data_IF_744722513512
#
_entry.id   IF_744722513512
#
_cell.length_a   1.000
_cell.length_b   1.000
_cell.length_c   1.000
_cell.angle_alpha   90.00
_cell.angle_beta   90.00
_cell.angle_gamma   90.00
#
_symmetry.space_group_name_H-M   'P 1'
#
loop_
_entity.id
_entity.type
_entity.pdbx_description
1 polymer ?
#
# COMPACT_ATOMS: atom_id res chain seq x y z
N UNK A 1 -7.74 -23.79 18.93
CA UNK A 1 -5.73 -23.98 18.45
C UNK A 1 -4.98 -23.57 19.21
N UNK A 2 -3.90 -23.81 19.79
CA UNK A 2 -2.60 -23.21 20.72
C UNK A 2 -1.65 -23.12 19.20
N UNK A 3 -1.45 -21.85 19.22
CA UNK A 3 0.40 -21.92 18.54
C UNK A 3 1.39 -21.45 19.70
N UNK A 4 2.09 -21.69 19.83
CA UNK A 4 3.33 -21.52 20.14
C UNK A 4 3.99 -20.48 19.42
N UNK A 5 4.61 -19.21 20.02
CA UNK A 5 4.92 -17.86 19.40
C UNK A 5 6.63 -17.70 20.10
N UNK A 6 6.81 -18.58 20.89
CA UNK A 6 8.36 -18.64 21.57
C UNK A 6 9.16 -17.70 20.38
N UNK A 7 10.02 -16.92 21.01
CA UNK A 7 10.93 -16.55 19.94
C UNK A 7 10.10 -15.55 18.76
N UNK A 8 8.87 -15.01 18.99
CA UNK A 8 8.39 -14.16 17.91
C UNK A 8 7.68 -12.74 19.02
N UNK A 9 7.61 -11.83 18.23
CA UNK A 9 6.83 -10.40 19.01
C UNK A 9 5.81 -10.14 18.32
N UNK A 10 4.67 -10.21 19.07
CA UNK A 10 3.47 -9.79 18.45
C UNK A 10 3.36 -8.31 17.96
N UNK A 11 2.77 -7.85 17.10
CA UNK A 11 2.29 -6.66 16.91
C UNK A 11 0.76 -6.54 16.16
N UNK A 12 0.42 -4.96 16.16
CA UNK A 12 -0.75 -5.07 15.49
C UNK A 12 -0.32 -5.48 14.23
N UNK A 13 -1.70 -5.67 13.40
CA UNK A 13 -1.78 -6.07 11.61
C UNK A 13 -1.36 -5.04 11.42
N UNK A 14 -0.03 -4.57 10.34
CA UNK A 14 -0.24 -3.51 9.02
C UNK A 14 -1.08 -2.66 8.56
N UNK A 15 -0.78 -1.90 8.53
CA UNK A 15 -1.80 -1.06 7.07
C UNK A 15 -0.64 -0.24 5.86
N UNK A 16 -1.13 -0.58 4.91
CA UNK A 16 -0.94 0.30 3.88
C UNK A 16 -2.13 0.98 3.31
N UNK A 17 -1.59 2.30 3.50
CA UNK A 17 -2.73 3.40 3.43
C UNK A 17 -2.74 3.92 2.06
N UNK A 18 -2.51 3.33 0.70
CA UNK A 18 -2.46 3.80 -0.80
C UNK A 18 -1.74 2.69 -1.29
N UNK A 19 -2.82 1.82 -2.17
CA UNK A 19 -1.96 1.14 -3.11
C UNK A 19 -3.12 0.70 -4.49
N UNK A 20 -2.86 0.36 -5.35
CA UNK A 20 -3.44 0.23 -6.62
C UNK A 20 -2.80 -1.42 -6.65
N UNK A 21 -4.05 -2.12 -6.59
CA UNK A 21 -3.72 -3.36 -5.84
C UNK A 21 -3.86 -4.31 -7.29
N UNK A 22 -4.39 -4.14 -8.31
CA UNK A 22 -4.19 -4.70 -9.61
C UNK A 22 -3.19 -4.45 -10.68
N UNK A 23 -2.08 -3.23 -10.08
CA UNK A 23 -0.89 -2.67 -10.49
C UNK A 23 0.53 -3.88 -10.16
N UNK A 24 0.38 -4.48 -9.26
CA UNK A 24 1.19 -5.30 -8.70
C UNK A 24 2.17 -6.50 -9.85
N UNK A 25 1.43 -6.86 -10.93
CA UNK A 25 1.94 -7.64 -11.67
C UNK A 25 2.95 -6.66 -12.90
N UNK A 26 2.78 -5.67 -12.87
CA UNK A 26 3.24 -4.77 -13.85
C UNK A 26 4.90 -4.58 -13.67
N UNK A 27 5.78 -4.78 -14.21
CA UNK A 27 7.28 -4.09 -14.10
C UNK A 27 6.87 -2.14 -13.88
N UNK A 28 7.81 -1.79 -13.11
CA UNK A 28 7.87 -0.74 -13.06
C UNK A 28 8.22 0.18 -14.65
N UNK A 29 7.52 1.23 -14.45
CA UNK A 29 7.13 1.85 -16.27
C UNK A 29 7.98 3.72 -15.92
N UNK A 30 8.14 4.33 -16.95
CA UNK A 30 8.50 5.36 -17.26
C UNK A 30 10.03 5.60 -17.23
N UNK A 31 11.07 6.53 -17.35
CA UNK A 31 12.17 6.73 -17.08
C UNK A 31 12.25 7.84 -16.43
N UNK A 32 11.90 8.42 -15.48
CA UNK A 32 11.79 9.87 -15.34
C UNK A 32 13.32 10.64 -14.31
N UNK A 33 13.58 11.60 -13.66
CA UNK A 33 12.32 12.39 -13.27
C UNK A 33 11.31 13.27 -14.24
N UNK A 34 10.42 13.12 -13.71
CA UNK A 34 9.30 14.28 -14.68
C UNK A 34 8.48 15.59 -13.62
N UNK A 35 8.45 16.07 -14.73
CA UNK A 35 8.07 17.00 -13.13
C UNK A 35 6.66 17.40 -12.30
N UNK A 36 5.81 16.38 -12.95
CA UNK A 36 4.44 16.08 -12.21
C UNK A 36 4.07 14.51 -12.74
N UNK A 37 2.35 13.89 -12.02
CA UNK A 37 2.45 12.52 -12.18
C UNK A 37 1.68 12.42 -13.41
N UNK A 38 1.05 13.60 -13.78
CA UNK A 38 0.50 13.90 -15.16
C UNK A 38 1.32 13.74 -16.26
N UNK A 39 2.99 14.19 -16.55
CA UNK A 39 3.45 13.84 -17.83
C UNK A 39 3.87 12.42 -17.61
N UNK A 40 4.17 11.75 -16.28
CA UNK A 40 4.44 10.50 -15.68
C UNK A 40 3.32 9.70 -16.55
N UNK A 41 2.07 9.90 -16.37
CA UNK A 41 0.97 9.21 -16.84
C UNK A 41 0.59 9.11 -18.57
N UNK A 42 1.34 10.54 -18.83
CA UNK A 42 1.37 10.51 -20.29
C UNK A 42 2.27 9.95 -20.93
N UNK A 43 3.77 9.78 -20.32
CA UNK A 43 4.46 8.87 -21.01
C UNK A 43 4.58 7.33 -20.85
N UNK A 44 3.60 6.97 -19.89
CA UNK A 44 3.76 5.60 -19.39
C UNK A 44 2.12 5.10 -20.50
N UNK A 45 1.16 5.96 -20.66
CA UNK A 45 -0.26 4.86 -20.54
C UNK A 45 -0.49 5.00 -21.67
N UNK A 46 -0.03 3.73 -22.48
CA UNK A 46 0.35 3.07 -24.11
C UNK A 46 -0.59 1.59 -23.59
N UNK A 47 -2.09 1.49 -23.15
CA UNK A 47 -2.63 0.13 -23.40
C UNK A 47 -2.35 -0.94 -24.42
N UNK A 48 -1.97 -0.56 -25.78
CA UNK A 48 -2.43 -1.35 -26.57
C UNK A 48 -0.48 -2.00 -27.01
N UNK A 49 0.58 -1.21 -26.53
CA UNK A 49 1.73 -1.43 -26.43
C UNK A 49 2.00 -2.47 -25.28
N UNK A 50 3.50 -2.92 -25.22
CA UNK A 50 4.24 -3.94 -24.47
C UNK A 50 4.78 -3.09 -23.60
N UNK A 51 5.10 -3.25 -22.11
CA UNK A 51 4.00 -4.18 -21.31
C UNK A 51 2.86 -4.39 -21.41
N UNK A 52 2.06 -3.48 -20.91
CA UNK A 52 1.10 -2.60 -20.42
C UNK A 52 -0.51 -4.00 -21.58
N UNK A 53 -0.32 -3.87 -22.46
CA UNK A 53 -1.31 -5.07 -23.22
C UNK A 53 -1.32 -6.17 -22.48
N UNK A 54 -0.12 -7.01 -22.35
CA UNK A 54 -0.25 -8.14 -21.56
C UNK A 54 -0.76 -8.50 -20.28
N UNK A 55 -0.02 -6.81 -19.63
CA UNK A 55 -0.85 -7.22 -18.52
C UNK A 55 -2.11 -7.27 -17.89
N UNK A 56 -2.67 -5.91 -18.86
CA UNK A 56 -4.19 -5.87 -18.65
C UNK A 56 -4.92 -7.54 -19.35
N UNK A 57 -4.38 -8.23 -20.18
CA UNK A 57 -5.05 -9.61 -20.83
C UNK A 57 -5.31 -10.84 -19.03
N UNK A 58 -4.15 -9.87 -18.40
CA UNK A 58 -4.48 -10.84 -17.19
C UNK A 58 -6.15 -10.32 -16.20
N UNK A 59 -6.62 -11.40 -16.42
CA UNK A 59 -7.94 -11.30 -15.47
C UNK A 59 -7.59 -10.68 -14.11
N UNK A 60 -8.57 -8.93 -13.88
CA UNK A 60 -8.56 -7.84 -13.03
C UNK A 60 -8.57 -8.91 -11.41
N UNK A 61 -9.71 -9.95 -11.49
CA UNK A 61 -9.78 -10.63 -10.28
C UNK A 61 -8.24 -11.26 -10.70
N UNK A 62 -7.45 -11.44 -10.99
CA UNK A 62 -6.17 -12.54 -10.59
C UNK A 62 -5.30 -11.43 -10.22
N UNK A 63 -5.33 -10.23 -11.02
CA UNK A 63 -3.93 -8.97 -10.80
C UNK A 63 -4.44 -8.63 -9.43
N UNK A 64 -5.92 -8.45 -8.93
CA UNK A 64 -6.22 -7.84 -7.28
C UNK A 64 -5.81 -8.94 -6.66
N UNK A 65 -5.74 -10.03 -6.75
CA UNK A 65 -4.87 -11.19 -5.95
C UNK A 65 -4.05 -10.97 -5.13
N UNK A 66 -2.86 -10.93 -6.59
CA UNK A 66 -1.73 -11.04 -6.57
C UNK A 66 -1.45 -9.72 -5.70
N UNK A 67 -2.47 -8.60 -6.00
CA UNK A 67 -1.96 -7.03 -5.10
C UNK A 67 -1.89 -7.38 -3.56
N UNK A 68 -3.28 -8.24 -3.56
CA UNK A 68 -3.36 -8.68 -1.58
C UNK A 68 -2.71 -9.54 -1.15
N UNK A 69 -1.96 -10.31 -2.24
CA UNK A 69 -0.78 -11.24 -1.98
C UNK A 69 0.60 -10.63 -1.41
N UNK A 70 0.79 -9.47 -2.24
CA UNK A 70 1.69 -8.93 -2.18
C UNK A 70 1.79 -8.03 -0.98
N UNK A 71 0.66 -7.44 -0.45
CA UNK A 71 0.23 -6.62 1.09
C UNK A 71 0.37 -7.87 2.12
N UNK A 72 -0.25 -9.16 2.10
CA UNK A 72 0.00 -10.37 3.11
C UNK A 72 1.40 -10.40 3.68
N UNK A 73 2.64 -10.36 2.04
CA UNK A 73 3.49 -11.16 2.63
C UNK A 73 4.50 -10.11 3.38
N UNK A 74 3.99 -8.61 3.45
CA UNK A 74 4.59 -7.43 4.06
C UNK A 74 4.20 -7.68 5.47
N UNK A 75 3.19 -8.62 5.83
CA UNK A 75 2.77 -8.34 7.43
C UNK A 75 1.25 -7.28 7.36
N UNK A 76 1.10 -6.80 6.14
CA UNK A 76 -0.07 -6.25 5.72
C UNK A 76 -1.70 -7.24 6.41
N UNK A 77 -2.19 -6.16 7.46
CA UNK A 77 -3.85 -6.89 7.64
C UNK A 77 -5.14 -6.33 6.83
N UNK A 78 -4.83 -4.64 6.58
CA UNK A 78 -5.70 -4.10 6.01
C UNK A 78 -4.63 -3.08 4.88
N UNK A 79 -5.11 -3.02 3.93
CA UNK A 79 -5.12 -2.24 2.73
C UNK A 79 -5.84 -0.98 2.19
N UNK A 80 -5.67 0.49 1.52
CA UNK A 80 -6.31 1.23 1.01
C UNK A 80 -6.44 1.14 -0.78
N UNK A 81 -7.42 0.46 -1.12
CA UNK A 81 -7.08 0.47 -2.66
C UNK A 81 -7.53 1.56 -3.42
N UNK A 82 -6.48 2.65 -3.77
CA UNK A 82 -7.50 3.76 -4.58
C UNK A 82 -8.25 3.70 -6.11
N UNK A 83 -8.84 2.80 -6.76
CA UNK A 83 -9.86 2.54 -7.75
C UNK A 83 -11.17 1.88 -7.08
N UNK A 84 -11.90 2.18 -8.17
CA UNK A 84 -12.92 1.21 -8.01
C UNK A 84 -13.10 0.03 -6.90
N UNK A 85 -14.15 -0.38 -5.65
CA UNK A 85 -14.31 -1.28 -5.22
C UNK A 85 -14.91 -2.18 -5.32
N UNK A 86 -13.92 -3.82 -5.79
CA UNK A 86 -14.43 -4.86 -6.49
C UNK A 86 -15.21 -5.71 -4.95
N UNK A 87 -16.63 -5.54 -5.04
CA UNK A 87 -17.26 -6.44 -3.94
C UNK A 87 -17.23 -7.89 -4.08
N UNK A 88 -16.99 -8.46 -5.79
CA UNK A 88 -16.77 -9.64 -5.81
C UNK A 88 -15.91 -10.45 -5.52
N UNK A 89 -14.67 -9.60 -5.73
CA UNK A 89 -13.27 -9.78 -5.43
C UNK A 89 -12.97 -9.88 -3.77
N UNK A 90 -13.34 -8.65 -2.92
CA UNK A 90 -12.91 -8.16 -2.03
C UNK A 90 -14.46 -8.69 -0.78
N UNK A 91 -14.34 -9.83 -0.81
CA UNK A 91 -14.84 -11.16 -0.04
C UNK A 91 -13.96 -11.16 1.15
N UNK A 92 -14.52 -12.36 2.14
CA UNK A 92 -14.25 -12.86 3.48
C UNK A 92 -13.16 -13.72 2.75
N UNK A 93 -12.76 -14.54 1.50
CA UNK A 93 -11.79 -14.91 0.99
C UNK A 93 -10.06 -14.03 0.90
N UNK A 94 -10.32 -13.36 0.48
CA UNK A 94 -9.65 -12.39 0.04
C UNK A 94 -8.53 -12.06 1.49
N UNK A 95 -7.14 -12.03 0.92
CA UNK A 95 -6.37 -12.09 1.86
C UNK A 95 -5.66 -11.12 3.02
N UNK A 96 -6.25 -10.20 2.74
CA UNK A 96 -6.32 -9.06 3.45
C UNK A 96 -7.82 -8.41 3.46
N UNK A 97 -7.93 -7.39 4.46
CA UNK A 97 -8.85 -6.33 4.41
C UNK A 97 -8.72 -5.34 3.44
N UNK A 98 -9.83 -4.99 3.11
CA UNK A 98 -9.62 -3.80 1.97
C UNK A 98 -10.89 -2.93 2.19
N UNK A 99 -10.31 -1.27 2.39
CA UNK A 99 -11.05 0.01 2.92
C UNK A 99 -12.28 0.05 2.11
N UNK A 100 -13.04 -0.75 2.73
CA UNK A 100 -14.74 -0.03 1.87
C UNK A 100 -15.12 1.23 2.21
N UNK A 101 -15.13 2.15 3.40
CA UNK A 101 -15.81 3.00 3.92
C UNK A 101 -14.68 4.30 3.69
N UNK A 102 -14.89 5.05 2.28
CA UNK A 102 -13.94 5.60 1.99
C UNK A 102 -14.21 6.40 0.71
N UNK A 103 -13.96 7.74 0.10
CA UNK A 103 -14.18 8.96 -0.77
C UNK A 103 -12.51 8.66 -1.08
N UNK A 104 -13.27 9.15 -2.87
CA UNK A 104 -11.11 9.00 -2.87
C UNK A 104 -11.84 9.65 -4.32
N UNK A 105 -10.97 10.52 -5.04
CA UNK A 105 -10.32 11.32 -6.17
C UNK A 105 -9.24 10.46 -6.84
N UNK A 106 -8.75 10.92 -8.53
CA UNK A 106 -7.62 10.45 -8.60
C UNK A 106 -6.90 11.62 -8.43
N UNK A 107 -7.00 13.18 -9.09
CA UNK A 107 -6.26 14.05 -8.26
C UNK A 107 -7.11 15.00 -9.34
N UNK A 108 -6.45 16.31 -8.90
CA UNK A 108 -7.32 17.85 -9.40
C UNK A 108 -7.29 17.53 -11.13
N UNK A 109 -6.48 17.39 -11.92
CA UNK A 109 -6.14 17.03 -13.32
C UNK A 109 -6.66 16.04 -13.99
N UNK A 110 -7.01 15.31 -13.41
CA UNK A 110 -7.88 14.13 -13.95
C UNK A 110 -9.33 13.51 -13.18
N UNK A 111 -9.85 14.84 -12.15
CA UNK A 111 -11.03 14.33 -11.66
C UNK A 111 -11.56 15.73 -11.73
N UNK A 112 -12.46 16.00 -13.56
CA UNK A 112 -13.04 17.50 -12.99
C UNK A 112 -14.65 17.72 -11.92
N UNK A 113 -14.83 16.59 -11.62
CA UNK A 113 -16.27 16.40 -10.63
C UNK A 113 -15.35 16.66 -9.36
N UNK A 114 -14.06 16.55 -8.95
CA UNK A 114 -13.92 16.45 -7.28
C UNK A 114 -14.68 17.31 -6.12
N UNK A 115 -15.22 17.96 -6.29
CA UNK A 115 -15.38 18.75 -5.40
C UNK A 115 -16.96 18.05 -5.20
N UNK A 116 -17.50 17.69 -6.63
CA UNK A 116 -19.23 17.25 -6.25
C UNK A 116 -18.91 15.49 -5.08
N UNK A 117 -18.10 15.39 -5.87
CA UNK A 117 -17.38 13.57 -5.28
C UNK A 117 -17.22 13.90 -3.78
N UNK A 118 -16.37 14.70 -3.06
CA UNK A 118 -16.01 15.38 -2.20
C UNK A 118 -17.50 15.54 -1.00
N UNK A 119 -18.31 16.06 -1.85
CA UNK A 119 -19.46 16.67 -0.98
C UNK A 119 -20.45 15.21 -1.06
N UNK A 120 -20.48 14.27 -2.03
CA UNK A 120 -21.26 13.02 -1.99
C UNK A 120 -20.58 12.19 -0.94
N UNK A 121 -19.29 12.01 -0.17
CA UNK A 121 -18.97 11.64 0.40
C UNK A 121 -19.48 11.39 1.77
N UNK A 122 -19.65 10.03 2.51
CA UNK A 122 -19.98 10.49 4.16
C UNK A 122 -19.31 11.41 4.59
N UNK A 123 -19.67 12.01 5.61
CA UNK A 123 -18.98 12.74 6.61
C UNK A 123 -17.98 12.25 7.58
N UNK A 124 -18.27 10.85 7.82
CA UNK A 124 -17.64 10.21 8.79
C UNK A 124 -16.43 9.12 7.68
N UNK A 125 -16.57 9.34 6.77
CA UNK A 125 -15.74 8.59 5.82
C UNK A 125 -14.47 9.60 5.34
N UNK A 126 -13.48 8.87 5.33
CA UNK A 126 -12.04 9.68 5.14
C UNK A 126 -11.98 9.72 3.47
N UNK A 127 -11.48 11.05 2.55
CA UNK A 127 -11.25 11.22 1.44
C UNK A 127 -10.15 11.36 0.72
N UNK A 128 -9.83 9.93 0.14
CA UNK A 128 -8.62 10.03 -0.77
C UNK A 128 -8.06 10.95 -1.86
N UNK A 129 -6.96 11.42 -1.79
CA UNK A 129 -6.89 12.49 -3.40
C UNK A 129 -5.22 12.19 -3.48
N UNK A 130 -4.40 12.35 -5.02
CA UNK A 130 -3.35 12.85 -5.12
C UNK A 130 -3.34 14.11 -5.35
N UNK A 131 -2.00 14.77 -4.77
CA UNK A 131 -1.90 15.80 -4.66
C UNK A 131 -0.71 16.24 -4.24
N UNK A 132 -0.25 17.53 -4.92
CA UNK A 132 1.22 17.95 -5.07
C UNK A 132 2.09 16.76 -5.45
N UNK A 133 1.98 16.19 -6.32
CA UNK A 133 2.70 14.79 -6.51
C UNK A 133 3.20 15.27 -7.77
N UNK A 134 4.22 16.77 -7.80
CA UNK A 134 4.71 16.94 -8.71
C UNK A 134 5.90 17.83 -7.84
N UNK A 135 7.03 18.43 -8.82
CA UNK A 135 8.05 19.51 -8.47
C UNK A 135 7.85 20.80 -9.09
N UNK A 136 7.15 21.06 -10.03
CA UNK A 136 6.08 22.32 -10.63
C UNK A 136 6.09 23.18 -9.82
N UNK A 137 5.18 24.15 -10.58
CA UNK A 137 4.30 25.27 -10.18
C UNK A 137 2.93 24.69 -9.96
N UNK A 138 2.53 24.28 -10.84
CA UNK A 138 0.94 23.51 -10.71
C UNK A 138 1.27 22.64 -9.44
N UNK A 139 1.89 21.43 -8.79
CA UNK A 139 1.57 20.81 -7.93
C UNK A 139 1.46 21.56 -6.41
N UNK A 140 2.66 22.41 -6.98
CA UNK A 140 2.74 23.75 -5.53
C UNK A 140 1.62 23.78 -5.25
N UNK A 141 0.37 24.80 -6.23
CA UNK A 141 -0.97 24.89 -6.01
C UNK A 141 -1.95 24.13 -5.79
N UNK A 142 -1.72 23.32 -5.83
CA UNK A 142 -2.90 22.10 -5.75
C UNK A 142 -3.62 21.65 -4.46
N UNK A 143 -2.94 21.96 -3.10
CA UNK A 143 -3.10 22.18 -2.11
C UNK A 143 -3.84 23.33 -1.52
N UNK A 144 -3.68 24.38 -2.26
CA UNK A 144 -4.78 25.48 -2.29
C UNK A 144 -5.98 25.52 -2.82
N UNK A 145 -5.43 25.05 -4.36
CA UNK A 145 -6.74 24.66 -5.20
C UNK A 145 -7.74 22.99 -4.50
N UNK A 146 -7.43 22.78 -3.67
CA UNK A 146 -8.49 21.66 -2.95
C UNK A 146 -8.76 22.64 -1.34
N UNK A 147 -8.35 23.65 -1.30
CA UNK A 147 -8.80 24.76 -0.55
C UNK A 147 -10.10 25.06 -1.34
N UNK A 148 -9.84 26.02 -2.23
CA UNK A 148 -10.28 26.79 -2.96
C UNK A 148 -11.91 26.31 -3.28
N UNK A 149 -12.35 25.04 -3.59
CA UNK A 149 -13.31 23.89 -3.57
C UNK A 149 -13.96 23.17 -2.77
N UNK A 150 -13.35 23.74 -1.62
CA UNK A 150 -13.99 22.95 -0.44
C UNK A 150 -13.82 21.42 -0.03
N UNK A 151 -12.59 21.18 -0.53
CA UNK A 151 -12.12 20.05 -0.45
C UNK A 151 -10.78 19.18 0.25
N UNK A 152 -10.15 20.15 0.98
CA UNK A 152 -9.52 20.10 2.29
C UNK A 152 -9.99 20.12 3.32
N UNK A 153 -9.90 18.86 4.05
CA UNK A 153 -10.55 19.35 5.77
C UNK A 153 -10.23 17.86 6.30
N UNK A 154 -10.50 17.74 7.65
CA UNK A 154 -9.95 17.01 8.51
C UNK A 154 -10.59 15.70 8.16
N UNK A 155 -10.94 15.28 6.79
CA UNK A 155 -11.27 13.99 6.23
C UNK A 155 -10.41 13.55 4.98
N UNK A 156 -9.57 14.77 4.58
CA UNK A 156 -8.68 14.91 3.31
C UNK A 156 -7.88 14.27 3.85
N UNK A 157 -7.53 12.77 3.09
CA UNK A 157 -5.93 12.54 3.12
C UNK A 157 -5.08 12.45 1.79
N UNK A 158 -3.97 13.72 1.29
CA UNK A 158 -2.86 13.63 0.62
C UNK A 158 -2.92 12.68 0.03
N UNK A 159 -2.29 12.42 -0.91
CA UNK A 159 -1.14 11.26 -1.44
C UNK A 159 -0.24 11.39 -2.17
N UNK A 160 0.62 11.51 -1.99
CA UNK A 160 2.20 12.03 -2.44
C UNK A 160 3.00 12.96 -1.58
N UNK A 161 2.31 14.48 -1.90
CA UNK A 161 2.33 15.52 -1.19
C UNK A 161 3.95 16.09 -1.70
N UNK A 162 4.43 15.97 -2.59
CA UNK A 162 5.86 16.03 -3.08
C UNK A 162 5.82 18.00 -3.12
N UNK A 163 4.83 18.19 -3.57
CA UNK A 163 4.99 19.60 -4.32
C UNK A 163 4.41 20.91 -3.16
N UNK A 164 4.36 19.97 -1.58
CA UNK A 164 3.84 20.73 -0.60
C UNK A 164 5.39 21.55 0.10
N UNK A 165 5.04 22.73 0.08
CA UNK A 165 5.88 23.96 0.90
C UNK A 165 5.28 24.58 1.45
N UNK A 166 6.14 25.57 2.78
CA UNK A 166 5.50 26.27 3.36
C UNK A 166 4.00 26.74 3.16
N UNK A 167 3.60 27.48 2.54
CA UNK A 167 1.95 27.84 2.77
C UNK A 167 1.08 26.11 2.77
N UNK A 168 1.59 25.56 1.88
CA UNK A 168 0.31 24.13 2.04
C UNK A 168 0.52 23.47 3.20
N UNK A 169 1.72 23.76 3.92
CA UNK A 169 1.59 23.11 5.39
C UNK A 169 0.73 23.82 6.37
N UNK A 170 1.03 24.87 6.18
CA UNK A 170 0.29 26.24 6.96
C UNK A 170 -0.83 25.54 7.11
N UNK A 171 -1.66 25.65 5.38
CA UNK A 171 -3.30 25.04 5.01
C UNK A 171 -3.26 23.96 5.80
N UNK A 172 -2.43 22.66 5.43
CA UNK A 172 -3.08 21.68 6.08
C UNK A 172 -3.23 21.57 7.26
N UNK A 173 -2.63 22.12 7.96
CA UNK A 173 -2.25 21.98 9.29
C UNK A 173 -3.75 23.16 10.10
N UNK A 174 -4.21 23.97 9.55
CA UNK A 174 -5.15 24.71 9.90
C UNK A 174 -6.56 23.78 9.28
N UNK A 175 -6.52 23.56 8.58
CA UNK A 175 -7.53 22.24 7.71
C UNK A 175 -8.07 21.18 8.45
N UNK A 176 -6.61 20.67 9.28
CA UNK A 176 -6.51 19.13 9.87
C UNK A 176 -6.42 18.16 8.84
N UNK A 177 -5.86 18.44 7.63
CA UNK A 177 -6.10 17.26 6.49
C UNK A 177 -4.61 16.37 6.92
N UNK A 178 -4.49 15.24 6.45
CA UNK A 178 -3.44 14.40 6.56
C UNK A 178 -2.77 14.06 5.33
N UNK A 179 -1.69 13.38 5.80
CA UNK A 179 -1.04 12.83 4.45
C UNK A 179 -0.32 11.83 4.29
N UNK A 180 -0.63 10.73 3.35
CA UNK A 180 -0.51 9.51 2.82
C UNK A 180 1.13 9.51 1.87
N UNK A 181 2.19 9.10 2.37
CA UNK A 181 3.85 9.52 1.85
C UNK A 181 4.15 7.76 1.43
N UNK A 182 4.30 8.03 0.07
CA UNK A 182 4.83 6.86 -0.83
C UNK A 182 6.48 7.16 -1.00
N UNK A 183 7.32 7.44 -0.79
CA UNK A 183 8.65 8.13 -0.35
C UNK A 183 9.05 7.25 -2.43
N UNK A 184 9.14 5.59 -2.22
CA UNK A 184 9.95 5.14 -3.23
C UNK A 184 9.14 5.26 -4.41
N UNK A 185 7.68 5.37 -4.48
CA UNK A 185 7.28 5.94 -5.70
C UNK A 185 7.57 7.61 -6.60
N UNK A 186 8.06 8.47 -5.11
CA UNK A 186 8.06 9.29 -5.40
C UNK A 186 9.28 9.95 -5.63
N UNK A 187 10.20 8.97 -5.29
CA UNK A 187 11.49 9.57 -5.93
C UNK A 187 11.53 8.73 -7.22
N UNK A 188 11.21 7.75 -7.62
CA UNK A 188 11.17 7.03 -9.08
C UNK A 188 10.75 7.90 -9.78
N UNK A 189 9.62 8.84 -10.06
CA UNK A 189 9.21 9.49 -10.65
C UNK A 189 9.22 10.89 -10.57
N UNK A 190 9.87 11.19 -9.13
CA UNK A 190 10.03 13.02 -9.84
C UNK A 190 11.40 13.27 -9.06
N UNK A 191 12.73 11.86 -8.74
CA UNK A 191 13.75 12.13 -8.28
C UNK A 191 13.61 12.80 -6.82
N UNK A 192 12.84 12.94 -6.55
CA UNK A 192 13.13 13.56 -5.04
C UNK A 192 11.37 13.19 -4.17
N UNK A 193 11.19 13.19 -2.83
CA UNK A 193 10.10 12.75 -2.07
C UNK A 193 9.97 14.14 -1.62
N UNK A 194 9.21 13.97 -0.07
CA UNK A 194 8.48 15.17 0.33
C UNK A 194 9.90 15.64 1.44
N UNK A 195 9.06 17.46 1.34
CA UNK A 195 10.68 17.93 1.93
C UNK A 195 10.52 17.81 3.74
N UNK A 196 11.65 17.53 3.88
CA UNK A 196 12.11 17.60 5.44
C UNK A 196 11.30 18.63 6.26
N UNK A 197 10.33 19.58 6.22
CA UNK A 197 9.84 20.84 6.44
C UNK A 197 8.46 20.20 6.41
N UNK A 198 7.91 19.51 5.63
CA UNK A 198 6.60 18.28 5.54
C UNK A 198 7.25 17.42 6.55
N UNK A 199 8.13 16.17 6.43
CA UNK A 199 8.48 15.57 7.45
C UNK A 199 8.42 16.09 8.98
N UNK A 200 8.41 17.56 9.47
CA UNK A 200 8.78 18.01 10.31
C UNK A 200 7.62 18.51 10.77
N UNK A 201 6.71 18.91 10.20
CA UNK A 201 5.08 19.78 9.58
C UNK A 201 4.18 19.23 10.87
N UNK A 202 4.23 18.15 12.00
CA UNK A 202 3.41 17.52 12.74
C UNK A 202 1.99 17.21 11.98
N UNK A 203 1.95 17.52 10.70
CA UNK A 203 0.91 17.23 9.81
C UNK A 203 0.47 15.34 9.83
N UNK A 204 -0.52 15.03 10.45
CA UNK A 204 -0.37 13.05 10.46
C UNK A 204 -0.24 12.57 9.43
N UNK A 205 0.33 11.69 9.28
CA UNK A 205 0.67 10.76 8.03
C UNK A 205 1.26 9.34 8.30
N UNK A 206 1.02 9.00 7.17
CA UNK A 206 1.37 7.44 6.96
C UNK A 206 1.80 6.84 6.05
N UNK A 207 2.20 5.90 6.25
CA UNK A 207 3.27 5.42 5.15
C UNK A 207 2.31 4.30 4.20
N UNK A 208 2.72 4.72 2.56
CA UNK A 208 1.85 3.71 1.82
C UNK A 208 3.02 3.61 0.28
N UNK A 209 2.80 2.46 0.18
CA UNK A 209 3.61 1.27 -1.49
C UNK A 209 3.18 2.35 -2.66
N UNK A 210 1.83 2.98 -2.93
CA UNK A 210 1.35 3.05 -4.71
C UNK A 210 1.18 1.91 -5.16
N UNK A 211 1.70 1.62 -6.37
CA UNK A 211 1.51 0.53 -7.61
C UNK A 211 2.69 0.43 -8.04
N UNK A 212 3.04 -0.73 -8.22
CA UNK A 212 3.91 -1.42 -9.06
C UNK A 212 4.98 -0.60 -10.74
N UNK A 213 3.81 -0.13 -11.04
CA UNK A 213 4.10 0.89 -12.22
C UNK A 213 4.90 2.09 -11.70
N UNK A 214 5.00 2.75 -10.69
CA UNK A 214 5.78 4.08 -10.21
C UNK A 214 6.75 2.81 -9.23
N UNK A 215 6.80 2.32 -8.65
CA UNK A 215 7.62 1.55 -7.34
C UNK A 215 7.18 0.53 -7.39
N UNK A 216 8.56 -0.78 -7.70
CA UNK A 216 7.95 -2.21 -8.09
C UNK A 216 8.22 -2.31 -5.87
N UNK A 217 7.46 -2.26 -4.45
CA UNK A 217 8.05 -2.44 -3.94
C UNK A 217 6.94 -2.85 -2.87
N UNK A 218 6.95 -3.41 -1.72
CA UNK A 218 6.22 -3.69 -1.02
C UNK A 218 6.58 -2.86 0.46
N UNK A 219 5.40 -2.75 1.47
CA UNK A 219 5.87 -2.01 2.65
C UNK A 219 7.01 -2.35 3.35
N UNK A 220 7.44 -3.68 3.30
CA UNK A 220 8.70 -3.56 3.81
C UNK A 220 9.73 -3.29 3.17
N UNK A 221 9.84 -3.00 2.21
CA UNK A 221 10.54 -1.90 1.74
C UNK A 221 10.96 -0.19 1.21
N UNK A 222 9.37 0.02 0.95
CA UNK A 222 8.94 0.79 1.76
C UNK A 222 9.63 1.69 3.32
N UNK A 223 9.34 0.55 4.42
CA UNK A 223 9.98 0.95 5.55
C UNK A 223 11.17 0.98 5.37
N UNK A 224 11.89 0.13 4.70
CA UNK A 224 13.59 0.55 4.20
C UNK A 224 14.21 1.48 3.80
N UNK A 225 13.35 2.57 2.61
CA UNK A 225 13.60 3.60 1.79
C UNK A 225 13.03 4.82 3.16
N UNK A 226 11.85 4.51 4.26
CA UNK A 226 11.11 5.89 4.75
C UNK A 226 12.77 5.43 5.96
N UNK A 227 13.34 4.68 6.38
CA UNK A 227 14.71 4.73 7.78
C UNK A 227 15.46 5.53 7.32
N UNK A 228 15.45 6.31 6.15
CA UNK A 228 16.78 6.95 6.14
C UNK A 228 15.95 8.37 6.31
N UNK A 229 14.93 9.03 6.73
CA UNK A 229 14.45 10.53 7.14
C UNK A 229 13.59 10.22 8.31
N UNK A 230 13.17 8.93 8.66
CA UNK A 230 12.87 8.78 10.06
C UNK A 230 13.12 7.83 11.18
N UNK A 231 13.19 8.23 12.29
CA UNK A 231 13.36 7.12 13.58
C UNK A 231 12.15 6.03 13.41
N UNK A 232 12.65 4.80 13.68
CA UNK A 232 11.94 3.30 13.32
C UNK A 232 10.59 3.57 14.64
N UNK A 233 10.80 4.35 15.47
CA UNK A 233 8.88 4.58 16.29
C UNK A 233 8.08 5.30 15.59
N UNK A 234 8.36 6.55 14.61
CA UNK A 234 7.30 7.30 13.95
C UNK A 234 7.13 6.14 12.94
N UNK A 235 8.24 5.43 11.87
CA UNK A 235 7.81 4.62 10.83
C UNK A 235 6.72 3.75 11.27
N UNK A 236 7.14 2.94 12.42
CA UNK A 236 5.89 2.11 13.16
C UNK A 236 4.68 2.36 13.26
N UNK A 237 4.20 3.38 14.02
CA UNK A 237 3.42 4.70 13.94
C UNK A 237 2.57 4.47 12.41
N UNK A 238 3.26 5.27 11.81
CA UNK A 238 2.92 5.11 10.10
C UNK A 238 1.99 4.30 9.86
N UNK A 239 2.78 2.56 9.74
CA UNK A 239 1.95 1.71 9.46
C UNK A 239 1.24 0.74 10.12
N UNK A 240 0.63 1.49 11.40
CA UNK A 240 -0.35 0.99 12.24
C UNK A 240 -1.17 2.15 12.66
N UNK A 241 -1.26 2.58 13.89
CA UNK A 241 -1.81 3.59 14.93
C UNK A 241 -2.12 4.58 13.91
N UNK A 242 -1.42 5.36 13.00
CA UNK A 242 -1.77 6.78 12.15
C UNK A 242 -2.22 6.47 11.02
N UNK A 243 -2.47 5.37 9.90
CA UNK A 243 -2.91 5.30 8.83
C UNK A 243 -4.52 4.22 9.68
N UNK A 244 -4.84 3.95 10.71
CA UNK A 244 -6.05 3.80 11.48
C UNK A 244 -6.84 5.27 11.44
N UNK A 245 -6.11 5.65 12.18
CA UNK A 245 -6.96 7.37 12.53
C UNK A 245 -7.16 8.11 11.54
N UNK A 246 -6.10 8.13 10.19
CA UNK A 246 -6.05 8.42 9.09
C UNK A 246 -7.65 8.01 8.22
N UNK A 247 -7.34 6.75 8.04
CA UNK A 247 -8.51 6.01 7.12
C UNK A 247 -10.28 5.77 8.12
N UNK A 248 -9.67 6.40 9.31
CA UNK A 248 -10.68 6.46 10.10
C UNK A 248 -11.58 4.70 10.59
N UNK A 249 -10.71 3.76 10.69
CA UNK A 249 -10.70 2.80 11.08
C UNK A 249 -11.06 2.09 12.49
N UNK A 250 -12.25 1.39 12.51
CA UNK A 250 -12.30 0.82 13.58
C UNK A 250 -11.44 0.10 14.41
N UNK A 251 -11.87 -0.75 15.63
CA UNK A 251 -10.68 -1.42 15.95
C UNK A 251 -10.74 -2.76 15.20
N UNK A 252 -9.26 -3.16 15.44
CA UNK A 252 -9.32 -4.25 14.20
C UNK A 252 -8.53 -5.54 15.48
N UNK A 253 -9.02 -6.35 15.05
CA UNK A 253 -8.20 -7.74 15.82
C UNK A 253 -7.53 -8.46 15.10
N UNK A 254 -6.92 -8.19 14.51
CA UNK A 254 -6.24 -8.63 12.90
C UNK A 254 -4.09 -8.41 13.92
N UNK A 255 -3.73 -9.04 13.48
CA UNK A 255 -2.05 -8.94 14.08
C UNK A 255 -1.48 -10.05 13.59
N UNK A 256 0.43 -9.66 13.50
CA UNK A 256 0.93 -10.50 13.27
C UNK A 256 2.03 -11.05 14.16
N UNK A 257 3.03 -12.11 13.94
CA UNK A 257 3.95 -12.36 14.77
C UNK A 257 5.07 -12.81 13.99
N UNK A 258 6.25 -11.52 14.29
CA UNK A 258 7.29 -11.31 13.73
C UNK A 258 8.58 -11.85 14.61
N UNK A 259 9.69 -13.31 14.03
CA UNK A 259 10.88 -13.61 14.37
C UNK A 259 11.32 -12.66 14.51
N UNK A 260 11.88 -12.34 16.03
CA UNK A 260 12.76 -11.28 16.20
C UNK A 260 13.27 -11.51 17.87
N UNK A 261 14.69 -11.04 18.34
CA UNK A 261 15.12 -10.71 19.59
C UNK A 261 14.74 -9.26 19.63
N UNK A 262 14.59 -8.40 19.24
CA UNK A 262 14.27 -7.14 19.53
C UNK A 262 13.70 -6.86 20.58
N UNK A 263 14.14 -5.63 21.37
CA UNK A 263 13.11 -5.35 22.00
C UNK A 263 12.29 -4.67 22.22
N UNK A 264 12.32 -3.53 21.16
CA UNK A 264 10.74 -3.29 20.93
C UNK A 264 9.97 -3.44 19.59
N UNK A 265 8.75 -3.38 19.69
CA UNK A 265 7.99 -3.48 18.45
C UNK A 265 8.41 -2.98 16.94
N UNK A 266 9.04 -1.66 17.18
CA UNK A 266 9.43 -1.75 16.00
C UNK A 266 10.92 -1.99 15.35
N UNK A 267 11.73 -1.93 16.32
CA UNK A 267 12.72 -2.67 16.24
C UNK A 267 12.88 -4.44 15.29
N UNK A 268 12.01 -4.56 16.25
CA UNK A 268 10.91 -5.92 15.32
C UNK A 268 10.52 -6.35 14.13
N UNK A 269 9.62 -5.56 13.65
CA UNK A 269 9.39 -4.78 12.23
C UNK A 269 10.54 -5.08 10.85
N UNK A 270 11.27 -3.86 11.42
CA UNK A 270 12.83 -3.35 10.71
C UNK A 270 13.30 -4.47 10.72
N UNK A 271 13.84 -5.60 11.91
CA UNK A 271 15.25 -6.58 11.53
C UNK A 271 14.57 -7.68 11.84
N UNK A 272 13.55 -8.26 11.86
CA UNK A 272 12.83 -9.79 12.08
C UNK A 272 12.09 -10.16 10.76
N UNK A 273 11.50 -10.96 10.63
CA UNK A 273 10.83 -11.44 9.46
C UNK A 273 9.35 -12.28 10.08
N UNK A 274 8.68 -11.83 8.77
CA UNK A 274 7.44 -12.15 9.23
C UNK A 274 6.72 -13.11 9.33
N UNK A 275 6.46 -13.46 10.31
CA UNK A 275 6.23 -15.23 10.52
C UNK A 275 4.83 -16.38 10.55
N UNK A 276 4.00 -15.08 10.57
CA UNK A 276 2.44 -15.15 10.98
C UNK A 276 1.56 -14.24 10.78
N UNK A 277 0.38 -14.28 9.67
CA UNK A 277 -0.57 -13.11 9.70
C UNK A 277 -1.96 -13.73 9.86
N UNK A 278 -2.63 -12.93 10.50
CA UNK A 278 -4.07 -13.21 10.96
C UNK A 278 -5.04 -12.16 11.07
N UNK A 279 -5.70 -12.17 10.07
CA UNK A 279 -6.62 -11.76 9.43
C UNK A 279 -8.14 -11.95 9.68
N UNK A 280 -9.10 -11.48 10.39
CA UNK A 280 -10.18 -11.97 10.98
C UNK A 280 -10.10 -12.95 11.84
N UNK A 281 -9.35 -12.92 12.47
CA UNK A 281 -9.24 -14.42 13.19
C UNK A 281 -9.20 -15.62 12.57
N UNK A 282 -8.22 -15.60 11.41
CA UNK A 282 -7.81 -16.50 10.36
C UNK A 282 -6.53 -16.38 10.16
N UNK A 283 -5.64 -17.60 10.46
CA UNK A 283 -4.05 -17.58 9.43
C UNK A 283 -4.74 -16.77 7.99
N UNK A 284 -3.89 -16.33 7.45
CA UNK A 284 -3.63 -16.01 6.46
C UNK A 284 -2.45 -16.25 5.64
N UNK A 285 -1.49 -16.51 6.63
CA UNK A 285 0.21 -16.21 6.23
C UNK A 285 0.76 -16.94 7.45
N UNK A 286 1.56 -18.38 6.98
CA UNK A 286 1.96 -18.91 7.92
C UNK A 286 3.99 -19.06 7.77
N UNK A 287 4.82 -19.35 8.65
CA UNK A 287 6.18 -19.96 8.35
C UNK A 287 6.14 -21.46 8.16
N UNK A 288 6.96 -21.75 7.52
CA UNK A 288 6.91 -23.31 7.43
C UNK A 288 7.62 -24.08 8.51
N UNK A 289 8.19 -22.77 9.51
CA UNK A 289 8.00 -23.57 11.09
C UNK A 289 7.29 -23.57 11.93
N UNK A 290 6.74 -22.29 11.69
CA UNK A 290 5.07 -22.68 12.93
C UNK A 290 4.11 -23.22 12.14
N UNK A 291 4.08 -23.75 11.17
CA UNK A 291 3.17 -24.38 10.20
C UNK A 291 2.98 -25.93 10.81
N UNK A 292 4.17 -26.39 11.36
CA UNK A 292 4.81 -27.88 11.82
C UNK A 292 4.04 -27.98 13.02
N UNK A 293 3.11 -27.16 13.64
CA UNK A 293 2.19 -27.06 14.46
C UNK A 293 0.81 -27.52 14.42
N UNK A 294 0.40 -27.13 13.29
CA UNK A 294 -0.76 -27.04 12.69
C UNK A 294 -1.18 -28.39 12.72
N UNK A 295 -2.56 -29.06 12.23
CA UNK A 295 -2.89 -30.17 12.30
C UNK A 295 -2.79 -30.03 11.10
N UNK A 296 -2.63 -31.57 10.47
CA UNK A 296 -2.91 -32.07 9.20
C UNK A 296 -3.90 -31.20 7.87
N UNK A 297 -4.70 -31.54 8.23
CA UNK A 297 -6.31 -31.20 7.84
C UNK A 297 -6.25 -29.89 7.66
N UNK A 298 -5.74 -28.65 8.42
CA UNK A 298 -5.50 -27.24 8.32
C UNK A 298 -4.20 -27.15 7.71
N UNK A 299 -3.42 -27.57 7.96
CA UNK A 299 -1.88 -27.08 6.68
C UNK A 299 -2.35 -27.67 5.75
N UNK A 300 -3.27 -28.20 4.99
CA UNK A 300 -3.76 -28.66 3.21
C UNK A 300 -3.90 -27.28 2.64
N UNK A 301 -4.60 -26.28 3.71
CA UNK A 301 -5.24 -24.96 3.12
C UNK A 301 -4.45 -24.48 2.57
N UNK A 302 -2.88 -24.01 3.01
CA UNK A 302 -2.00 -23.37 2.51
C UNK A 302 -1.19 -24.05 1.19
N UNK A 303 -0.98 -23.43 0.75
CA UNK A 303 0.25 -23.27 -0.06
C UNK A 303 1.69 -22.18 -0.32
N UNK A 304 2.43 -23.12 -0.64
CA UNK A 304 3.77 -22.24 -0.67
C UNK A 304 3.98 -21.33 -1.44
N UNK A 305 4.21 -20.45 -1.00
CA UNK A 305 4.26 -18.80 -1.91
C UNK A 305 5.81 -18.02 -1.62
N UNK A 306 6.97 -18.46 -2.31
CA UNK A 306 8.34 -18.03 -2.37
C UNK A 306 8.56 -16.76 -3.24
N UNK A 307 8.95 -15.69 -2.86
CA UNK A 307 9.39 -14.63 -3.20
C UNK A 307 10.75 -14.16 -3.14
N UNK A 308 11.09 -13.43 -4.24
CA UNK A 308 12.87 -13.50 -4.29
C UNK A 308 12.99 -12.03 -3.12
N UNK A 309 14.12 -12.42 -2.21
CA UNK A 309 13.94 -11.29 -1.04
C UNK A 309 13.36 -11.47 0.23
N UNK A 310 12.56 -12.68 0.12
CA UNK A 310 11.73 -12.67 0.99
C UNK A 310 11.84 -14.05 1.62
N UNK A 311 11.16 -14.05 3.04
CA UNK A 311 11.38 -15.42 3.13
C UNK A 311 10.40 -16.43 3.04
N UNK A 312 10.82 -17.67 2.76
CA UNK A 312 9.40 -18.53 2.61
C UNK A 312 8.10 -18.25 3.43
N UNK A 313 6.93 -18.85 2.54
CA UNK A 313 6.11 -18.29 3.36
C UNK A 313 4.50 -19.37 2.94
N UNK A 314 3.73 -20.12 3.74
CA UNK A 314 2.61 -20.90 3.09
C UNK A 314 1.39 -19.49 3.42
N UNK A 315 0.39 -19.29 2.63
CA UNK A 315 -0.65 -19.14 2.47
C UNK A 315 -1.37 -19.13 2.45
N UNK A 316 -3.02 -18.75 2.74
CA UNK A 316 -3.86 -19.37 1.96
C UNK A 316 -4.92 -18.73 1.52
N UNK A 317 -4.16 -19.63 0.20
CA UNK A 317 -4.96 -18.86 -1.17
C UNK A 317 -4.44 -19.62 -2.25
N UNK A 318 -5.26 -20.42 -3.35
CA UNK A 318 -4.53 -20.87 -4.48
C UNK A 318 -3.45 -20.19 -5.20
N UNK A 319 -2.48 -20.35 -4.86
CA UNK A 319 -1.28 -19.88 -5.70
C UNK A 319 -1.08 -20.29 -7.28
N UNK A 320 -1.32 -22.29 -7.04
CA UNK A 320 -1.10 -22.88 -8.39
C UNK A 320 -1.98 -22.51 -9.40
N UNK A 321 -2.99 -21.99 -9.10
CA UNK A 321 -4.59 -21.14 -9.65
C UNK A 321 -4.06 -19.85 -10.66
N UNK A 322 -3.50 -19.13 -9.23
CA UNK A 322 -3.48 -17.48 -9.54
C UNK A 322 -2.14 -17.58 -10.68
N UNK A 323 -1.05 -18.35 -10.20
CA UNK A 323 0.31 -18.46 -11.28
C UNK A 323 -0.20 -18.93 -12.93
N UNK A 324 -0.90 -19.92 -12.87
CA UNK A 324 -1.65 -20.50 -14.16
C UNK A 324 -1.91 -19.31 -14.83
N UNK A 325 -2.80 -18.89 -14.11
CA UNK A 325 -3.34 -17.60 -15.06
C UNK A 325 -2.94 -16.47 -15.34
N UNK A 326 -2.31 -15.97 -14.62
CA UNK A 326 -1.37 -15.24 -14.66
C UNK A 326 0.10 -15.15 -15.89
N UNK A 327 0.03 -16.54 -15.58
CA UNK A 327 1.35 -17.20 -16.45
C UNK A 327 0.99 -16.98 -18.07
N UNK A 328 -0.30 -17.59 -18.25
CA UNK A 328 -1.26 -17.58 -19.61
C UNK A 328 -0.69 -16.27 -20.38
N UNK A 329 -0.29 -15.72 -19.87
CA UNK A 329 -0.59 -14.17 -20.87
C UNK A 329 1.34 -13.19 -20.41
N UNK A 330 1.44 -13.61 -19.04
CA UNK A 330 2.60 -12.49 -19.06
C UNK A 330 4.32 -14.07 -19.04
N UNK A 331 4.02 -15.34 -19.14
CA UNK A 331 5.22 -16.33 -19.09
C UNK A 331 5.61 -17.07 -17.62
N UNK A 332 6.39 -17.59 -17.98
CA UNK A 332 7.42 -18.21 -16.51
C UNK A 332 7.74 -17.40 -15.65
N UNK A 333 8.34 -15.96 -16.14
CA UNK A 333 9.07 -15.23 -15.21
C UNK A 333 7.90 -14.25 -14.35
N UNK A 334 7.06 -14.67 -13.47
CA UNK A 334 5.88 -13.75 -12.93
C UNK A 334 6.80 -12.63 -12.34
N UNK A 335 6.41 -11.57 -11.50
CA UNK A 335 7.29 -11.07 -10.69
C UNK A 335 5.88 -10.22 -9.82
N UNK A 336 6.08 -10.07 -8.73
CA UNK A 336 5.31 -9.49 -7.87
C UNK A 336 5.89 -8.35 -7.02
N UNK A 337 5.51 -7.07 -7.50
CA UNK A 337 6.35 -5.77 -7.03
C UNK A 337 7.90 -5.60 -7.60
N UNK A 338 7.90 -6.48 -8.71
CA UNK A 338 9.21 -6.31 -9.02
C UNK A 338 10.20 -7.80 -8.90
N UNK A 339 10.07 -8.26 -7.76
CA UNK A 339 10.55 -9.32 -7.32
C UNK A 339 9.84 -10.73 -8.26
N UNK A 340 10.65 -11.80 -8.19
CA UNK A 340 10.22 -13.13 -8.75
C UNK A 340 9.64 -13.90 -8.01
N UNK A 341 8.53 -14.36 -8.71
CA UNK A 341 7.61 -15.53 -7.72
C UNK A 341 8.58 -16.87 -8.13
N UNK A 342 9.19 -17.15 -7.33
CA UNK A 342 10.06 -18.22 -7.09
C UNK A 342 9.37 -19.79 -7.04
N UNK A 343 9.72 -20.92 -7.75
CA UNK A 343 8.71 -22.06 -7.79
C UNK A 343 8.73 -22.82 -6.35
#
# INVERSE_FOLDING_TARGET
MKLNLAGHIVLPGLINAHDHLEFNLFPQLGRGPYANAGEWARDIYHPERSPIREQLRVPKAVRLWWGGLKNLVSGVTTVCHHNPYEREVFGAEFPVRVVRRFGWAHSLEFEPDLAARYRKVPASYPFLVHCGEGVDAAARREVRSLEEIGALGARTAIVHGVGIRGEGIALMRRRRASLVWCPTSNLAMLGRTISRAVLRSGIPMALATDSALSAPVDLLDELAVARKYLPLDRLYAMVTSEPARILRLGASRDWIAVRSDAATRAGALFAGAIALVVVAGRIRLISPELARQLPATERRRFQALHIEGRAPVLVDADIRALRRAAAKHLGADLRLAGKRILL
#
